data_IF_283884846061
#
_entry.id   IF_283884846061
#
_cell.length_a   1.000
_cell.length_b   1.000
_cell.length_c   1.000
_cell.angle_alpha   90.00
_cell.angle_beta   90.00
_cell.angle_gamma   90.00
#
_symmetry.space_group_name_H-M   'P 1'
#
loop_
_entity.id
_entity.type
_entity.pdbx_description
1 polymer ?
#
# COMPACT_ATOMS: atom_id res chain seq x y z
N UNK A 1 -12.36 -2.70 -6.45
CA UNK A 1 -13.03 -1.55 -6.66
C UNK A 1 -14.32 -1.21 -6.14
N UNK A 2 -15.06 -2.57 -6.47
CA UNK A 2 -17.07 -2.67 -6.09
C UNK A 2 -16.59 -2.39 -4.07
N UNK A 3 -15.74 -3.47 -3.72
CA UNK A 3 -15.49 -3.32 -2.16
C UNK A 3 -15.34 -1.81 -1.57
N UNK A 4 -14.56 -1.36 -2.17
CA UNK A 4 -13.81 -0.09 -2.11
C UNK A 4 -15.35 1.12 -2.16
N UNK A 5 -15.72 1.69 -3.03
CA UNK A 5 -16.90 1.56 -3.58
C UNK A 5 -18.47 1.54 -2.37
N UNK A 6 -18.50 0.23 -1.97
CA UNK A 6 -19.57 -0.52 -0.73
C UNK A 6 -18.87 0.18 0.29
N UNK A 7 -17.79 -0.03 0.91
CA UNK A 7 -17.36 0.35 1.93
C UNK A 7 -17.52 1.97 2.18
N UNK A 8 -17.24 2.78 0.85
CA UNK A 8 -17.80 4.32 1.00
C UNK A 8 -18.82 4.36 1.41
N UNK A 9 -19.59 3.65 0.44
CA UNK A 9 -21.23 4.06 0.49
C UNK A 9 -21.57 3.65 1.83
N UNK A 10 -21.57 2.80 2.68
CA UNK A 10 -21.51 2.38 4.16
C UNK A 10 -21.12 3.27 5.15
N UNK A 11 -19.78 3.63 4.70
CA UNK A 11 -19.45 4.15 5.82
C UNK A 11 -20.29 5.82 5.62
N UNK A 12 -20.55 6.36 4.29
CA UNK A 12 -21.44 7.34 4.16
C UNK A 12 -22.76 7.49 5.04
N UNK A 13 -23.25 6.42 4.81
CA UNK A 13 -25.02 6.16 5.64
C UNK A 13 -24.26 6.18 7.20
N UNK A 14 -23.44 5.75 7.80
CA UNK A 14 -23.39 5.49 9.09
C UNK A 14 -23.45 7.13 9.44
N UNK A 15 -22.23 7.65 8.97
CA UNK A 15 -21.96 9.08 9.12
C UNK A 15 -22.85 10.01 9.38
N UNK A 16 -23.80 9.79 7.83
CA UNK A 16 -24.97 10.44 7.81
C UNK A 16 -26.17 10.45 8.94
N UNK A 17 -26.01 9.48 9.54
CA UNK A 17 -27.30 8.63 10.72
C UNK A 17 -26.77 9.70 12.26
N UNK A 18 -25.44 9.43 12.38
CA UNK A 18 -24.97 10.12 13.35
C UNK A 18 -24.56 11.62 13.49
N UNK A 19 -24.65 12.22 12.20
CA UNK A 19 -24.75 13.67 12.06
C UNK A 19 -23.94 14.60 11.94
N UNK A 20 -22.75 13.51 11.66
CA UNK A 20 -21.45 13.87 10.91
C UNK A 20 -21.46 14.59 9.73
N UNK A 21 -20.25 15.57 9.28
CA UNK A 21 -20.32 15.41 7.59
C UNK A 21 -20.08 14.57 7.03
N UNK A 22 -20.67 14.25 6.06
CA UNK A 22 -20.60 13.63 4.99
C UNK A 22 -19.52 13.84 3.90
N UNK A 23 -19.21 12.91 3.45
CA UNK A 23 -17.79 13.39 2.01
C UNK A 23 -18.74 12.81 0.94
N UNK A 24 -18.56 13.93 -0.14
CA UNK A 24 -19.19 13.15 -1.05
C UNK A 24 -18.53 12.90 -2.14
N UNK A 25 -18.65 11.90 -3.09
CA UNK A 25 -17.69 11.17 -4.22
C UNK A 25 -17.19 12.31 -5.10
N UNK A 26 -17.69 13.22 -5.37
CA UNK A 26 -17.25 14.65 -6.15
C UNK A 26 -16.41 15.22 -5.09
N UNK A 27 -16.41 15.52 -3.98
CA UNK A 27 -15.27 16.11 -3.10
C UNK A 27 -13.96 15.56 -3.65
N UNK A 28 -12.96 16.73 -3.58
CA UNK A 28 -11.81 16.98 -4.21
C UNK A 28 -11.30 15.49 -3.53
N UNK A 29 -10.08 14.61 -4.07
CA UNK A 29 -9.11 13.85 -3.61
C UNK A 29 -9.94 12.29 -3.16
N UNK A 30 -11.63 12.57 -2.79
CA UNK A 30 -12.65 12.09 -2.09
C UNK A 30 -12.24 10.19 -3.13
N UNK A 31 -12.48 10.53 -4.15
CA UNK A 31 -12.66 9.75 -5.74
C UNK A 31 -11.67 9.08 -5.88
N UNK A 32 -10.27 9.91 -5.74
CA UNK A 32 -9.04 9.23 -6.13
C UNK A 32 -8.49 8.26 -4.68
N UNK A 33 -9.06 8.94 -3.44
CA UNK A 33 -8.67 7.94 -2.60
C UNK A 33 -9.25 6.66 -2.47
N UNK A 34 -10.68 6.47 -3.13
CA UNK A 34 -11.17 5.44 -3.75
C UNK A 34 -11.06 4.36 -4.09
N UNK A 35 -10.64 4.77 -5.15
CA UNK A 35 -9.49 4.17 -6.14
C UNK A 35 -8.04 4.05 -5.96
N UNK A 36 -7.69 4.93 -5.31
CA UNK A 36 -5.97 4.66 -4.54
C UNK A 36 -6.10 3.01 -3.93
N UNK A 37 -7.34 3.18 -2.83
CA UNK A 37 -7.64 1.66 -2.45
C UNK A 37 -7.51 0.78 -2.17
N UNK A 38 -7.99 0.75 -3.90
CA UNK A 38 -8.55 -0.62 -4.79
C UNK A 38 -7.13 -0.59 -5.11
N UNK A 39 -6.43 -0.04 -5.64
CA UNK A 39 -5.18 -0.13 -6.74
C UNK A 39 -4.05 -0.48 -5.14
N UNK A 40 -3.71 -0.05 -4.53
CA UNK A 40 -2.82 -0.31 -3.25
C UNK A 40 -2.89 -1.52 -3.14
N UNK A 41 -4.18 -2.28 -2.60
CA UNK A 41 -4.33 -3.54 -2.30
C UNK A 41 -4.72 -4.38 -3.60
N UNK A 42 -4.47 -4.21 -4.55
CA UNK A 42 -4.23 -4.60 -5.80
C UNK A 42 -2.78 -5.29 -6.10
N UNK A 43 -1.97 -4.08 -5.46
CA UNK A 43 -0.21 -4.11 -6.19
C UNK A 43 0.11 -5.18 -4.77
N UNK A 44 -0.49 -5.04 -3.95
CA UNK A 44 0.18 -5.24 -2.40
C UNK A 44 -0.33 -7.29 -1.95
N UNK A 45 -1.63 -7.20 -2.88
CA UNK A 45 -1.61 -8.72 -3.44
C UNK A 45 -0.56 -9.32 -4.60
N UNK A 46 -0.39 -8.60 -4.94
CA UNK A 46 0.85 -9.34 -6.61
C UNK A 46 2.05 -9.52 -5.64
N UNK A 47 2.19 -8.44 -4.82
CA UNK A 47 3.72 -8.68 -4.14
C UNK A 47 3.27 -9.87 -2.82
N UNK A 48 2.02 -9.99 -2.44
CA UNK A 48 2.50 -11.06 -1.46
C UNK A 48 1.92 -12.88 -2.04
N UNK A 49 1.80 -12.35 -3.52
CA UNK A 49 1.75 -13.51 -4.51
C UNK A 49 3.62 -13.83 -4.44
N UNK A 50 4.19 -12.74 -5.30
CA UNK A 50 5.70 -12.85 -5.51
C UNK A 50 6.43 -13.39 -4.22
N UNK A 51 6.11 -12.77 -2.91
CA UNK A 51 6.50 -13.61 -1.30
C UNK A 51 6.12 -15.06 -1.30
N UNK A 52 5.05 -15.19 -1.66
CA UNK A 52 4.61 -16.77 -1.53
C UNK A 52 5.37 -17.66 -2.41
N UNK A 53 5.62 -17.37 -3.72
CA UNK A 53 6.59 -18.22 -4.74
C UNK A 53 7.54 -17.93 -4.37
N UNK A 54 8.63 -16.91 -3.93
CA UNK A 54 9.97 -17.01 -3.40
C UNK A 54 9.72 -17.74 -2.22
N UNK A 55 9.42 -18.23 -1.26
CA UNK A 55 9.32 -18.12 0.41
C UNK A 55 8.77 -19.87 -0.01
N UNK A 56 7.63 -20.28 -0.58
CA UNK A 56 7.37 -21.98 -0.48
C UNK A 56 6.65 -22.48 0.15
N UNK A 57 6.62 -21.61 1.75
CA UNK A 57 5.86 -21.50 2.81
C UNK A 57 4.99 -20.87 2.70
N UNK A 58 4.04 -21.28 3.25
CA UNK A 58 2.54 -20.40 3.51
C UNK A 58 2.92 -19.63 4.58
N UNK A 59 2.73 -20.03 5.78
CA UNK A 59 3.53 -19.70 6.54
C UNK A 59 4.92 -18.28 7.04
N UNK A 60 5.78 -18.57 5.98
CA UNK A 60 6.31 -18.15 6.04
C UNK A 60 6.44 -16.78 5.04
N UNK A 61 5.88 -17.16 4.51
CA UNK A 61 5.51 -15.23 3.16
C UNK A 61 4.69 -14.66 3.89
N UNK A 62 3.46 -15.04 4.32
CA UNK A 62 2.52 -14.14 5.32
C UNK A 62 3.31 -13.38 6.43
N UNK A 63 4.23 -14.35 7.13
CA UNK A 63 4.99 -13.89 8.14
C UNK A 63 6.13 -12.54 7.74
N UNK A 64 6.86 -12.50 6.56
CA UNK A 64 7.31 -11.97 5.74
C UNK A 64 6.85 -10.84 5.20
N UNK A 65 5.28 -10.83 4.75
CA UNK A 65 4.82 -9.95 4.00
C UNK A 65 4.37 -8.65 5.01
N UNK A 66 4.07 -9.48 6.17
CA UNK A 66 3.80 -8.66 7.14
C UNK A 66 5.10 -7.92 8.39
N UNK A 67 5.97 -8.37 8.11
CA UNK A 67 7.03 -7.86 8.64
C UNK A 67 7.39 -6.88 8.23
N UNK A 68 7.62 -7.13 6.53
CA UNK A 68 7.99 -6.11 5.48
C UNK A 68 6.62 -4.84 5.84
N UNK A 69 6.01 -4.85 5.62
CA UNK A 69 4.72 -3.91 5.52
C UNK A 69 4.55 -3.23 7.13
N UNK A 70 4.78 -3.62 8.02
CA UNK A 70 4.43 -3.29 9.38
C UNK A 70 5.61 -3.13 10.02
N UNK A 71 6.33 -4.03 10.72
CA UNK A 71 7.66 -4.06 11.08
C UNK A 71 8.62 -3.28 10.88
N UNK A 72 9.02 -3.68 9.51
CA UNK A 72 10.35 -2.49 9.38
C UNK A 72 10.14 -0.98 9.28
N UNK A 73 9.16 -0.60 9.02
CA UNK A 73 8.38 0.80 8.88
C UNK A 73 8.47 1.48 9.95
N UNK A 74 7.79 0.49 10.65
CA UNK A 74 7.78 1.18 12.75
C UNK A 74 8.27 0.71 13.75
N UNK A 75 9.28 -0.25 13.41
CA UNK A 75 10.14 -0.70 14.66
C UNK A 75 12.21 -0.40 13.72
N UNK A 76 11.93 -1.11 12.81
CA UNK A 76 13.74 -0.49 11.82
C UNK A 76 13.49 0.81 11.88
N UNK A 77 13.21 1.26 11.28
CA UNK A 77 13.58 2.62 10.23
C UNK A 77 13.39 3.59 11.60
N UNK A 78 12.52 3.25 12.73
CA UNK A 78 12.37 4.57 13.60
C UNK A 78 13.46 4.30 14.92
N UNK A 79 14.42 3.09 14.64
CA UNK A 79 15.64 2.92 15.02
C UNK A 79 16.76 3.40 14.69
N UNK A 80 16.48 3.90 13.72
CA UNK A 80 17.57 4.76 12.67
C UNK A 80 18.14 6.09 12.96
N UNK A 81 18.88 7.01 12.87
CA UNK A 81 18.85 8.27 13.15
C UNK A 81 18.30 8.62 12.17
N UNK A 82 18.08 9.70 12.69
CA UNK A 82 16.61 10.95 12.56
C UNK A 82 16.41 11.13 10.51
N UNK A 83 18.12 11.74 10.27
CA UNK A 83 17.93 11.96 9.27
C UNK A 83 18.31 10.75 7.99
N UNK A 84 18.01 9.30 9.04
CA UNK A 84 17.33 8.89 7.57
C UNK A 84 16.13 7.98 7.78
N UNK A 85 15.38 8.42 9.01
CA UNK A 85 13.97 7.75 8.96
C UNK A 85 13.42 8.65 8.09
N UNK A 86 13.23 9.97 7.74
CA UNK A 86 11.82 9.99 7.03
C UNK A 86 12.56 10.21 5.69
N UNK A 87 13.28 9.60 5.17
CA UNK A 87 13.77 9.28 3.83
C UNK A 87 13.33 7.72 3.64
N UNK A 88 13.84 6.69 4.41
CA UNK A 88 13.08 5.52 4.04
C UNK A 88 11.89 5.58 4.43
N UNK A 89 11.50 6.04 5.42
CA UNK A 89 9.80 6.09 5.71
C UNK A 89 9.51 6.32 4.24
N UNK A 90 9.46 7.94 4.03
CA UNK A 90 8.07 8.27 2.42
C UNK A 90 8.71 6.88 2.08
N UNK A 91 9.89 6.61 1.31
CA UNK A 91 10.31 6.01 0.08
C UNK A 91 10.03 4.64 0.49
N UNK A 92 9.68 3.98 1.98
CA UNK A 92 9.20 2.71 1.75
C UNK A 92 8.27 2.09 0.98
N UNK A 93 8.12 0.91 0.40
CA UNK A 93 7.32 0.47 -0.96
C UNK A 93 5.78 0.83 -0.09
N UNK A 94 5.23 -0.10 0.95
CA UNK A 94 4.19 -0.26 1.20
C UNK A 94 3.59 0.84 2.07
N UNK A 95 4.35 1.70 2.69
CA UNK A 95 4.21 3.23 2.78
C UNK A 95 3.97 4.21 2.02
N UNK A 96 4.81 4.15 1.06
CA UNK A 96 4.60 5.56 0.17
C UNK A 96 3.44 4.90 -0.81
N UNK A 97 2.96 3.70 -1.12
CA UNK A 97 1.84 3.16 -1.55
C UNK A 97 0.53 3.85 -1.33
N UNK A 98 0.71 3.85 -0.12
CA UNK A 98 -0.70 3.89 1.03
C UNK A 98 -0.94 5.85 0.88
N UNK A 99 -0.25 6.25 0.28
CA UNK A 99 -0.48 8.05 0.24
C UNK A 99 -1.26 8.12 -1.37
N UNK A 100 -1.51 7.53 -1.92
CA UNK A 100 -2.51 7.29 -3.00
C UNK A 100 -4.10 6.78 -2.54
N UNK A 101 -4.39 6.09 -1.26
CA UNK A 101 -5.43 5.24 -0.51
C UNK A 101 -5.87 6.65 0.55
N UNK A 102 -5.36 7.81 0.74
CA UNK A 102 -5.53 8.60 1.81
C UNK A 102 -6.03 9.96 1.04
N UNK A 103 -6.98 10.73 1.51
CA UNK A 103 -7.50 11.64 0.62
C UNK A 103 -7.36 12.88 1.63
N UNK A 104 -5.93 12.51 1.78
CA UNK A 104 -5.24 14.25 2.34
C UNK A 104 -4.75 15.49 1.36
N UNK A 105 -5.19 16.43 1.57
CA UNK A 105 -4.63 17.21 0.78
C UNK A 105 -3.18 17.78 0.59
N UNK A 106 -2.48 18.47 -0.08
CA UNK A 106 -1.06 18.60 -0.22
C UNK A 106 -0.57 17.87 0.71
N UNK A 107 0.49 17.38 1.23
CA UNK A 107 1.36 16.78 2.23
C UNK A 107 2.69 17.41 1.67
N UNK A 108 2.74 18.58 2.08
CA UNK A 108 4.14 19.72 1.30
C UNK A 108 5.35 18.96 1.77
N UNK A 109 5.67 18.33 2.96
CA UNK A 109 6.80 17.26 3.37
C UNK A 109 7.18 15.66 2.79
N UNK A 110 6.09 15.53 2.30
CA UNK A 110 5.91 14.09 1.59
C UNK A 110 5.79 13.86 0.20
N UNK A 111 6.06 12.35 -0.06
CA UNK A 111 5.87 12.21 -1.84
C UNK A 111 3.96 12.38 -2.04
N UNK A 112 4.39 12.98 -2.94
CA UNK A 112 2.63 12.85 -4.29
C UNK A 112 2.46 11.74 -4.00
N UNK A 113 0.95 11.58 -4.13
CA UNK A 113 0.58 10.13 -4.37
C UNK A 113 0.63 9.07 -5.03
N UNK A 114 0.84 9.84 -6.66
CA UNK A 114 1.25 8.88 -7.53
C UNK A 114 2.59 8.63 -7.44
N UNK A 115 3.70 9.52 -7.30
CA UNK A 115 4.87 8.63 -6.92
C UNK A 115 5.30 8.06 -6.09
N UNK A 116 4.30 7.91 -4.62
CA UNK A 116 4.61 7.21 -4.02
C UNK A 116 4.17 5.75 -4.05
N UNK A 117 3.16 5.56 -4.80
CA UNK A 117 2.25 4.64 -6.09
C UNK A 117 3.19 3.54 -6.73
N UNK A 118 3.91 4.63 -7.75
CA UNK A 118 4.74 3.97 -8.64
C UNK A 118 6.04 3.41 -7.83
N UNK A 119 6.99 4.04 -6.79
CA UNK A 119 7.71 2.99 -5.64
C UNK A 119 6.75 1.77 -5.76
N UNK A 120 6.07 1.87 -4.95
CA UNK A 120 5.40 0.68 -4.82
C UNK A 120 5.24 -0.38 -5.88
N UNK A 121 4.83 -0.02 -6.96
CA UNK A 121 4.90 -0.80 -7.98
C UNK A 121 5.99 -1.29 -8.64
N UNK A 122 6.72 -0.31 -8.87
CA UNK A 122 7.67 -0.85 -9.09
C UNK A 122 8.60 -1.43 -8.36
N UNK A 123 8.61 -1.46 -6.93
CA UNK A 123 9.15 -2.77 -5.84
C UNK A 123 8.69 -3.72 -6.06
N UNK A 124 7.09 -3.60 -6.40
CA UNK A 124 6.26 -5.07 -6.86
C UNK A 124 6.87 -5.49 -8.05
N UNK A 125 7.33 -4.94 -8.69
CA UNK A 125 6.96 -5.56 -10.34
C UNK A 125 8.55 -6.23 -10.38
N UNK A 126 9.86 -5.47 -9.83
CA UNK A 126 11.21 -6.21 -9.35
C UNK A 126 11.21 -7.59 -8.96
N UNK A 127 10.35 -7.15 -7.39
CA UNK A 127 10.01 -8.90 -7.10
C UNK A 127 9.20 -9.81 -7.28
N UNK A 128 8.41 -9.53 -8.42
CA UNK A 128 7.48 -10.32 -9.17
C UNK A 128 8.47 -10.71 -10.22
N UNK A 129 9.72 -9.96 -11.17
CA UNK A 129 10.34 -10.50 -11.71
C UNK A 129 11.31 -11.99 -11.30
N UNK A 130 11.36 -11.15 -10.46
CA UNK A 130 12.74 -12.33 -9.32
C UNK A 130 11.92 -14.04 -9.44
N UNK A 131 10.78 -13.48 -8.54
CA UNK A 131 9.69 -14.60 -8.41
C UNK A 131 9.72 -15.39 -9.55
N UNK A 132 8.79 -14.89 -10.62
CA UNK A 132 9.37 -15.57 -12.04
C UNK A 132 10.36 -16.23 -12.53
N UNK A 133 11.37 -15.41 -12.18
CA UNK A 133 12.97 -16.06 -12.54
C UNK A 133 12.95 -17.37 -11.49
N UNK A 134 12.85 -17.61 -10.66
CA UNK A 134 12.96 -18.42 -9.48
C UNK A 134 12.55 -19.88 -10.05
N UNK A 135 10.85 -19.13 -10.34
CA UNK A 135 10.31 -20.74 -10.63
C UNK A 135 10.15 -20.81 -11.81
N UNK A 136 11.13 -20.01 -12.95
CA UNK A 136 10.74 -20.49 -14.55
C UNK A 136 11.95 -21.60 -14.56
N UNK A 137 13.22 -21.46 -13.70
CA UNK A 137 14.44 -22.01 -13.29
C UNK A 137 14.13 -23.59 -12.48
N UNK A 138 12.86 -23.65 -11.86
CA UNK A 138 12.75 -24.86 -10.93
C UNK A 138 12.18 -25.75 -12.08
N UNK A 139 11.27 -25.53 -12.84
CA UNK A 139 11.07 -26.36 -13.53
C UNK A 139 11.29 -27.01 -14.52
N UNK A 140 12.89 -26.59 -15.09
CA UNK A 140 13.89 -27.88 -15.73
C UNK A 140 14.15 -28.76 -15.06
#
# INVERSE_FOLDING_TARGET
>A
LVIAFALFGTTQLVLSYEGVPTSALGDPHVLQATIGVALYFTVFALLAVAAGTLIRATAGAIVAVFAFSLLVPNIVISALPEALQDFLYDYWPTVAGLYVAVAVGENPDGLDPWQGFAVMTGFTAVVLAGAFLVFSRRDV
#
